data_IF_634089889500
#
_entry.id   IF_634089889500
#
_cell.length_a   1.000
_cell.length_b   1.000
_cell.length_c   1.000
_cell.angle_alpha   90.00
_cell.angle_beta   90.00
_cell.angle_gamma   90.00
#
_symmetry.space_group_name_H-M   'P 1'
#
loop_
_entity.id
_entity.type
_entity.pdbx_description
1 polymer ?
#
# COMPACT_ATOMS: atom_id res chain seq x y z
N UNK A 1 -33.87 42.06 -7.66
CA UNK A 1 -33.08 40.67 -8.30
C UNK A 1 -31.87 40.64 -9.17
N UNK A 2 -30.74 41.19 -8.57
CA UNK A 2 -29.69 40.99 -9.80
C UNK A 2 -29.81 39.92 -10.19
N UNK A 3 -29.26 38.87 -11.39
CA UNK A 3 -28.67 38.29 -12.30
C UNK A 3 -27.66 38.63 -12.10
N UNK A 4 -26.44 38.06 -11.38
CA UNK A 4 -25.31 37.75 -11.64
C UNK A 4 -25.14 36.92 -13.11
N UNK A 5 -24.72 37.23 -13.85
CA UNK A 5 -24.14 36.45 -15.07
C UNK A 5 -22.89 36.23 -15.21
N UNK A 6 -22.45 34.99 -15.05
CA UNK A 6 -20.96 34.97 -15.01
C UNK A 6 -20.49 34.89 -16.31
N UNK A 7 -19.49 35.50 -16.78
CA UNK A 7 -19.02 35.32 -18.32
C UNK A 7 -18.75 33.92 -17.89
N UNK A 8 -18.28 33.25 -19.76
CA UNK A 8 -18.52 31.99 -20.20
C UNK A 8 -17.25 31.76 -20.14
N UNK A 9 -15.88 32.69 -19.96
CA UNK A 9 -14.45 32.32 -19.75
C UNK A 9 -14.53 32.20 -18.10
N UNK A 10 -15.46 32.45 -17.49
CA UNK A 10 -15.16 32.27 -15.91
C UNK A 10 -15.78 31.10 -15.26
N UNK A 11 -17.03 30.69 -15.97
CA UNK A 11 -17.42 29.34 -15.60
C UNK A 11 -16.49 28.32 -16.62
N UNK A 12 -16.02 28.05 -17.72
CA UNK A 12 -14.66 27.20 -17.94
C UNK A 12 -13.58 27.40 -17.28
N UNK A 13 -13.34 28.29 -16.77
CA UNK A 13 -11.72 28.08 -15.90
C UNK A 13 -12.01 27.59 -14.23
N UNK A 14 -13.53 27.65 -13.87
CA UNK A 14 -13.96 27.20 -12.61
C UNK A 14 -13.57 25.82 -12.69
N UNK A 15 -14.61 25.26 -13.73
CA UNK A 15 -14.68 24.08 -14.08
C UNK A 15 -13.50 22.87 -14.10
N UNK A 16 -12.24 23.65 -15.16
CA UNK A 16 -10.97 23.65 -15.09
C UNK A 16 -9.98 23.10 -13.89
N UNK A 17 -10.48 24.36 -12.68
CA UNK A 17 -9.66 24.39 -11.54
C UNK A 17 -10.40 23.14 -10.32
N UNK A 18 -11.78 22.78 -10.87
CA UNK A 18 -12.28 22.20 -10.16
C UNK A 18 -12.03 20.69 -10.14
N UNK A 19 -11.54 20.10 -11.69
CA UNK A 19 -11.33 19.01 -12.44
C UNK A 19 -9.74 18.87 -11.57
N UNK A 20 -8.84 19.94 -11.86
CA UNK A 20 -7.63 20.03 -11.56
C UNK A 20 -7.91 19.07 -10.11
N UNK A 21 -8.34 20.31 -8.90
CA UNK A 21 -7.96 20.00 -7.70
C UNK A 21 -8.62 18.01 -7.34
N UNK A 22 -9.61 18.40 -8.28
CA UNK A 22 -10.16 16.56 -8.12
C UNK A 22 -9.28 15.18 -8.66
N UNK A 23 -8.26 15.69 -9.67
CA UNK A 23 -7.53 15.22 -10.01
C UNK A 23 -6.31 14.42 -9.49
N UNK A 24 -5.67 15.86 -8.88
CA UNK A 24 -4.37 15.77 -8.23
C UNK A 24 -5.39 14.95 -6.73
N UNK A 25 -5.87 15.45 -5.90
CA UNK A 25 -6.69 14.46 -4.89
C UNK A 25 -7.08 13.18 -5.33
N UNK A 26 -7.32 12.81 -6.33
CA UNK A 26 -7.51 11.51 -6.61
C UNK A 26 -6.43 10.69 -6.74
N UNK A 27 -5.07 10.80 -7.26
CA UNK A 27 -3.81 10.75 -7.21
C UNK A 27 -3.40 10.48 -5.86
N UNK A 28 -3.92 11.12 -5.11
CA UNK A 28 -2.94 10.90 -3.39
C UNK A 28 -4.40 9.83 -2.21
N UNK A 29 -5.21 9.21 -2.88
CA UNK A 29 -5.80 8.16 -2.35
C UNK A 29 -5.09 6.96 -1.83
N UNK A 30 -4.83 7.15 -0.92
CA UNK A 30 -4.43 5.41 -0.18
C UNK A 30 -5.40 4.36 -0.49
N UNK A 31 -5.49 3.35 -0.82
CA UNK A 31 -6.17 2.00 -0.76
C UNK A 31 -5.98 1.29 -0.10
N UNK A 32 -6.67 0.20 0.84
CA UNK A 32 -6.65 -0.48 1.68
C UNK A 32 -6.61 -1.56 0.97
N UNK A 33 -5.81 -3.02 1.04
CA UNK A 33 -5.97 -4.02 0.97
C UNK A 33 -6.97 -4.94 1.01
N UNK A 34 -7.61 -5.59 0.03
CA UNK A 34 -8.74 -6.54 0.33
C UNK A 34 -7.90 -7.99 -0.09
N UNK A 35 -7.56 -8.02 -0.73
CA UNK A 35 -6.58 -9.33 -1.17
C UNK A 35 -5.35 -8.79 -2.02
N UNK A 36 -4.10 -9.28 -1.57
CA UNK A 36 -3.13 -9.45 -2.41
C UNK A 36 -2.95 -11.14 -2.81
N UNK A 37 -2.86 -11.57 -3.90
CA UNK A 37 -2.12 -12.32 -4.55
C UNK A 37 -0.87 -12.05 -5.43
N UNK A 38 -0.12 -13.15 -5.29
CA UNK A 38 1.02 -13.47 -5.82
C UNK A 38 1.77 -14.21 -6.61
N UNK A 39 2.20 -14.11 -8.28
CA UNK A 39 2.74 -14.71 -9.11
C UNK A 39 3.94 -14.52 -10.06
N UNK A 40 4.88 -15.26 -8.81
CA UNK A 40 6.34 -15.16 -9.65
C UNK A 40 6.93 -13.61 -9.50
N UNK A 41 6.07 -12.86 -8.50
CA UNK A 41 6.93 -11.86 -7.81
C UNK A 41 5.71 -10.71 -8.70
N UNK A 42 5.06 -11.10 -9.17
CA UNK A 42 3.89 -10.09 -9.58
C UNK A 42 2.82 -10.30 -8.71
N UNK A 43 2.35 -9.06 -8.38
CA UNK A 43 1.25 -8.66 -7.52
C UNK A 43 -0.38 -8.28 -7.93
N UNK A 44 -0.94 -9.24 -7.94
CA UNK A 44 -2.63 -9.19 -7.80
C UNK A 44 -2.75 -8.28 -7.04
N UNK A 45 -3.19 -6.81 -6.70
CA UNK A 45 -3.74 -5.75 -5.38
C UNK A 45 -5.43 -5.82 -6.01
N UNK A 46 -6.27 -6.29 -4.88
CA UNK A 46 -7.82 -5.98 -5.04
C UNK A 46 -8.40 -5.34 -4.20
N UNK A 47 -8.77 -3.98 -4.31
CA UNK A 47 -9.10 -2.70 -3.27
C UNK A 47 -10.86 -2.63 -3.72
N UNK A 48 -11.77 -2.02 -2.74
CA UNK A 48 -12.77 -1.71 -3.13
C UNK A 48 -13.02 -0.27 -3.53
N UNK A 49 -13.35 0.44 -4.45
CA UNK A 49 -13.43 1.79 -4.56
C UNK A 49 -14.68 2.33 -4.31
N UNK A 50 -15.51 2.45 -2.93
CA UNK A 50 -16.67 3.18 -2.79
C UNK A 50 -17.55 2.08 -2.80
N UNK A 51 -17.90 1.48 -4.52
CA UNK A 51 -18.85 0.41 -4.79
C UNK A 51 -18.48 -0.80 -5.77
N UNK A 52 -17.21 -0.31 -6.40
CA UNK A 52 -16.55 -1.09 -7.02
C UNK A 52 -15.53 -1.89 -6.69
N UNK A 53 -14.56 -3.13 -7.15
CA UNK A 53 -13.63 -3.74 -6.87
C UNK A 53 -12.79 -3.68 -8.24
N UNK A 54 -11.47 -2.95 -7.88
CA UNK A 54 -10.67 -2.49 -8.75
C UNK A 54 -9.24 -3.58 -8.80
N UNK A 55 -8.43 -3.79 -9.50
CA UNK A 55 -7.04 -4.69 -9.49
C UNK A 55 -6.39 -4.32 -10.24
N UNK A 56 -4.95 -3.83 -9.42
CA UNK A 56 -3.69 -3.33 -9.75
C UNK A 56 -2.83 -4.32 -10.01
N UNK A 57 -1.75 -4.07 -10.64
CA UNK A 57 -0.64 -4.73 -11.47
C UNK A 57 0.51 -4.72 -11.13
N UNK A 58 1.41 -4.45 -9.94
CA UNK A 58 2.21 -4.32 -10.22
C UNK A 58 3.49 -5.25 -9.67
N UNK A 59 4.60 -5.25 -10.65
CA UNK A 59 5.87 -6.29 -10.15
C UNK A 59 6.69 -5.47 -8.21
N UNK A 60 7.33 -6.40 -7.93
CA UNK A 60 8.05 -6.43 -6.58
C UNK A 60 9.30 -5.44 -6.83
N UNK A 61 10.01 -5.13 -7.97
CA UNK A 61 10.83 -4.20 -8.44
C UNK A 61 9.83 -2.49 -8.49
N UNK A 62 8.97 -2.38 -9.10
CA UNK A 62 8.18 -1.15 -9.40
C UNK A 62 7.99 -0.80 -7.71
N UNK A 63 8.41 -1.39 -6.57
CA UNK A 63 7.99 -0.66 -5.32
C UNK A 63 9.47 0.27 -4.91
N UNK A 64 9.25 1.46 -5.15
CA UNK A 64 10.15 2.39 -4.67
C UNK A 64 10.39 2.24 -3.07
N UNK A 65 9.47 2.30 -2.14
CA UNK A 65 9.75 2.14 -0.58
C UNK A 65 8.37 1.83 0.09
N UNK A 66 8.74 0.59 1.15
CA UNK A 66 7.51 0.24 1.90
C UNK A 66 8.23 0.44 3.37
N UNK A 67 7.17 1.18 4.11
CA UNK A 67 7.12 1.83 5.26
C UNK A 67 6.18 1.00 6.44
N UNK A 68 7.24 0.19 7.06
CA UNK A 68 6.54 -0.03 8.85
C UNK A 68 5.57 0.68 9.66
N UNK A 69 4.24 0.70 9.34
CA UNK A 69 3.57 2.05 10.32
C UNK A 69 2.60 1.16 11.33
N UNK A 70 3.03 -0.01 11.53
CA UNK A 70 1.86 -0.20 12.63
C UNK A 70 2.74 -2.04 12.92
N UNK A 71 3.57 -2.19 14.35
CA UNK A 71 3.53 -3.98 14.60
C UNK A 71 2.71 -3.70 16.20
N UNK A 72 2.07 -5.38 16.38
CA UNK A 72 1.15 -5.19 17.13
C UNK A 72 1.99 -7.11 17.71
N UNK A 73 2.39 -7.12 18.80
CA UNK A 73 2.91 -8.75 19.25
C UNK A 73 1.87 -9.12 20.29
N UNK A 74 1.51 -9.87 20.47
CA UNK A 74 0.76 -10.90 21.52
C UNK A 74 1.08 -12.01 21.15
N UNK A 75 0.97 -12.65 22.54
CA UNK A 75 1.66 -14.31 23.09
C UNK A 75 2.84 -14.28 21.74
N UNK A 76 3.84 -13.84 21.67
CA UNK A 76 4.73 -14.73 21.09
C UNK A 76 4.23 -14.54 19.51
N UNK A 77 3.69 -13.97 18.84
CA UNK A 77 3.19 -14.25 17.36
C UNK A 77 2.46 -12.91 17.57
N UNK A 78 2.98 -11.75 15.82
CA UNK A 78 2.69 -10.73 15.55
C UNK A 78 1.35 -10.79 14.56
N UNK A 79 0.09 -10.08 15.86
CA UNK A 79 -1.20 -10.26 15.65
C UNK A 79 -1.78 -8.93 14.15
N UNK A 80 -0.69 -7.85 14.90
CA UNK A 80 -0.83 -7.07 13.63
C UNK A 80 0.33 -6.53 12.90
N UNK A 81 0.89 -6.10 11.60
CA UNK A 81 2.07 -5.96 10.80
C UNK A 81 1.26 -5.30 10.13
N UNK A 82 1.49 -3.11 9.83
CA UNK A 82 0.98 -2.41 8.76
C UNK A 82 2.06 -2.07 7.94
N UNK A 83 1.69 -2.24 6.60
CA UNK A 83 2.93 -1.75 5.36
C UNK A 83 2.18 -0.76 5.10
N UNK A 84 2.31 0.17 4.19
CA UNK A 84 2.65 1.77 3.16
C UNK A 84 3.57 1.22 2.30
N UNK A 85 3.04 0.50 1.40
CA UNK A 85 3.95 0.25 -0.10
C UNK A 85 3.47 1.86 -1.11
N UNK A 86 4.65 2.17 -1.29
CA UNK A 86 4.74 3.26 -2.85
C UNK A 86 5.34 2.70 -3.79
N UNK A 87 4.78 2.80 -5.18
CA UNK A 87 4.89 2.16 -6.04
C UNK A 87 5.43 3.40 -6.95
N UNK A 88 6.71 3.42 -7.94
CA UNK A 88 7.26 4.34 -8.82
C UNK A 88 6.31 4.85 -9.44
N UNK A 89 5.56 4.84 -10.21
CA UNK A 89 4.40 4.95 -10.89
C UNK A 89 3.66 6.25 -10.05
N UNK A 90 3.50 6.11 -8.46
CA UNK A 90 2.79 7.51 -7.65
C UNK A 90 1.76 6.91 -7.30
N UNK A 91 1.18 5.46 -7.25
CA UNK A 91 0.69 4.89 -6.19
C UNK A 91 0.80 4.78 -4.88
N UNK A 92 -0.08 4.35 -4.10
CA UNK A 92 0.13 3.45 -2.53
C UNK A 92 -0.81 3.18 -2.22
N UNK A 93 -0.22 1.63 -1.70
CA UNK A 93 -1.23 0.60 -1.05
C UNK A 93 -0.78 0.31 0.55
N UNK A 94 -2.15 0.21 1.20
CA UNK A 94 -1.80 -0.05 2.73
C UNK A 94 -2.11 -1.94 3.13
N UNK A 95 -1.10 -2.30 3.10
CA UNK A 95 -1.25 -4.01 3.75
C UNK A 95 -1.81 -3.94 5.00
N UNK A 96 -2.49 -4.48 5.39
CA UNK A 96 -3.28 -4.65 6.99
C UNK A 96 -3.53 -6.04 7.25
N UNK A 97 -3.95 -6.91 6.57
CA UNK A 97 -4.07 -8.41 6.78
C UNK A 97 -2.70 -9.16 6.87
N UNK A 98 -2.74 -9.73 8.28
CA UNK A 98 -1.67 -10.30 8.38
C UNK A 98 -1.02 -11.36 7.44
N UNK A 99 -1.98 -12.37 6.55
CA UNK A 99 -1.49 -12.95 5.22
C UNK A 99 -1.20 -12.63 4.45
N UNK A 100 -1.38 -10.99 4.07
CA UNK A 100 -1.10 -10.34 2.54
C UNK A 100 0.26 -9.81 3.09
N UNK A 101 0.44 -9.58 4.24
CA UNK A 101 1.51 -8.81 4.82
C UNK A 101 3.12 -9.77 5.24
N UNK A 102 2.40 -11.26 5.56
CA UNK A 102 3.39 -12.15 5.44
C UNK A 102 4.10 -12.99 3.67
N UNK A 103 3.04 -13.04 3.15
CA UNK A 103 2.61 -12.91 1.75
C UNK A 103 3.68 -12.43 0.54
N UNK A 104 4.04 -10.81 1.08
CA UNK A 104 4.65 -9.65 0.82
C UNK A 104 6.31 -10.10 1.14
N UNK A 105 6.06 -9.81 2.85
CA UNK A 105 7.27 -10.32 3.20
C UNK A 105 7.95 -11.44 2.87
N UNK A 106 8.07 -12.53 2.72
CA UNK A 106 8.49 -13.82 1.80
C UNK A 106 8.78 -13.09 0.87
N UNK A 107 8.03 -13.04 -0.23
CA UNK A 107 8.61 -12.39 -1.77
C UNK A 107 9.77 -11.31 -1.59
N UNK A 108 9.43 -10.65 -0.90
CA UNK A 108 11.13 -9.39 -0.31
C UNK A 108 12.12 -10.24 0.03
N UNK A 109 11.84 -11.06 1.30
CA UNK A 109 12.60 -12.07 0.88
C UNK A 109 13.95 -13.12 -0.23
N UNK A 110 12.93 -13.42 -0.86
CA UNK A 110 13.51 -14.44 -2.22
C UNK A 110 13.49 -13.55 -2.87
N UNK A 111 12.74 -12.72 -3.58
CA UNK A 111 13.19 -11.35 -5.07
C UNK A 111 13.68 -10.70 -4.33
N UNK A 112 13.69 -9.88 -3.20
CA UNK A 112 13.91 -8.51 -3.37
C UNK A 112 14.63 -8.16 -1.99
N UNK A 113 16.07 -8.95 -2.00
CA UNK A 113 16.66 -8.11 -0.42
C UNK A 113 17.02 -7.24 0.19
N UNK A 114 17.10 -6.57 -0.38
CA UNK A 114 17.61 -5.09 -0.60
C UNK A 114 16.51 -4.37 0.63
N UNK A 115 14.99 -4.12 0.21
CA UNK A 115 14.00 -3.94 0.32
C UNK A 115 13.43 -4.53 1.42
N UNK A 116 13.64 -5.82 1.71
CA UNK A 116 13.39 -6.87 2.85
C UNK A 116 14.33 -6.19 4.37
N UNK A 117 15.65 -6.52 4.08
CA UNK A 117 16.56 -5.29 4.58
C UNK A 117 16.61 -4.12 5.73
N UNK A 118 15.60 -3.32 4.62
CA UNK A 118 15.36 -1.88 4.47
C UNK A 118 13.55 -1.95 5.51
N UNK A 119 12.72 -3.37 5.36
CA UNK A 119 11.90 -3.40 6.52
C UNK A 119 12.39 -3.18 7.87
N UNK A 120 13.44 -4.76 7.83
CA UNK A 120 13.29 -4.92 9.30
C UNK A 120 14.42 -4.07 10.03
N UNK A 121 15.11 -3.15 9.01
CA UNK A 121 15.94 -2.28 10.02
C UNK A 121 14.80 -0.94 10.79
N UNK A 122 13.62 -1.00 10.19
CA UNK A 122 12.71 -0.32 10.40
C UNK A 122 11.99 -0.89 12.05
N UNK A 123 12.22 -1.86 12.11
CA UNK A 123 11.46 -2.92 13.03
C UNK A 123 12.38 -1.80 14.13
N UNK A 124 11.78 -0.90 16.02
CA UNK A 124 12.80 -0.71 16.49
C UNK A 124 13.75 -2.55 17.12
N UNK A 125 14.87 -1.97 17.21
CA UNK A 125 15.66 -3.21 17.59
C UNK A 125 15.80 -3.93 18.88
N UNK A 126 14.10 -4.97 19.07
CA UNK A 126 14.21 -5.88 19.90
C UNK A 126 14.30 -6.67 19.14
N UNK A 127 15.83 -7.79 19.15
CA UNK A 127 16.04 -8.74 18.29
C UNK A 127 14.65 -10.04 18.31
N UNK A 128 13.73 -9.48 19.53
CA UNK A 128 12.66 -10.68 19.83
C UNK A 128 11.42 -9.80 18.97
N UNK A 129 11.21 -8.82 17.91
CA UNK A 129 10.73 -8.77 17.07
C UNK A 129 10.61 -9.42 16.19
N UNK A 130 12.29 -9.41 15.86
CA UNK A 130 12.53 -9.84 14.42
C UNK A 130 12.51 -11.20 14.10
N UNK A 131 12.97 -11.49 14.94
CA UNK A 131 13.03 -13.21 15.51
C UNK A 131 11.55 -14.03 15.38
N UNK A 132 10.27 -13.35 15.77
CA UNK A 132 9.20 -13.89 15.83
C UNK A 132 8.93 -13.29 14.70
N UNK A 133 8.97 -12.49 13.29
CA UNK A 133 8.16 -12.57 12.12
C UNK A 133 8.88 -13.78 11.33
N UNK A 134 10.87 -13.66 11.77
CA UNK A 134 11.24 -15.13 10.84
C UNK A 134 10.81 -16.60 10.75
N UNK A 135 10.53 -16.28 12.30
CA UNK A 135 9.67 -17.38 12.27
C UNK A 135 8.28 -17.90 12.11
N UNK A 136 7.50 -16.90 12.14
CA UNK A 136 6.78 -16.68 11.50
C UNK A 136 6.28 -16.83 10.04
N UNK A 137 7.35 -16.25 9.18
CA UNK A 137 7.86 -16.68 7.71
C UNK A 137 8.09 -17.81 7.62
N UNK A 138 8.57 -18.15 8.08
CA UNK A 138 9.55 -19.88 8.02
C UNK A 138 8.01 -20.71 7.85
N UNK A 139 7.04 -20.90 8.88
CA UNK A 139 6.16 -21.73 9.08
C UNK A 139 4.63 -21.03 8.01
N UNK A 140 5.03 -19.76 7.62
CA UNK A 140 4.00 -19.90 6.53
C UNK A 140 3.88 -20.09 4.80
N UNK A 141 3.14 -21.27 5.05
CA UNK A 141 2.33 -21.69 3.14
C UNK A 141 2.09 -20.89 2.39
N UNK A 142 2.63 -20.61 1.86
CA UNK A 142 1.90 -19.76 0.38
C UNK A 142 0.36 -19.93 -0.20
#
# INVERSE_FOLDING_TARGET
MNKFYLPLPVIILIFYIVYTVFAITMRKIKFNVENLEELDGEFIFTFIKRIKKKEIYFNIDEVKICLLTRILIQKGTFRTINFNIYLNDGYSLRLRKKRECLLFLQVCREKREDLYQKILSMIPAETTVVSIIEKELDNFKR
#
